data_IF_694710968496
#
_entry.id   IF_694710968496
#
_cell.length_a   1.000
_cell.length_b   1.000
_cell.length_c   1.000
_cell.angle_alpha   90.00
_cell.angle_beta   90.00
_cell.angle_gamma   90.00
#
_symmetry.space_group_name_H-M   'P 1'
#
loop_
_entity.id
_entity.type
_entity.pdbx_description
1 polymer ?
#
# COMPACT_ATOMS: atom_id res chain seq x y z
N UNK A 1 -16.71 -29.28 -11.32
CA UNK A 1 -17.30 -27.81 -9.90
C UNK A 1 -17.26 -28.19 -8.70
N UNK A 2 -16.60 -29.38 -8.38
CA UNK A 2 -16.32 -29.75 -7.31
C UNK A 2 -14.69 -29.21 -6.66
N UNK A 3 -14.31 -29.05 -7.43
CA UNK A 3 -12.43 -27.87 -6.93
C UNK A 3 -13.17 -26.92 -7.00
N UNK A 4 -13.91 -26.11 -7.50
CA UNK A 4 -14.34 -24.39 -6.68
C UNK A 4 -14.98 -24.80 -5.86
N UNK A 5 -15.79 -25.19 -5.44
CA UNK A 5 -16.86 -25.48 -3.96
C UNK A 5 -15.65 -25.93 -2.97
N UNK A 6 -14.64 -26.68 -3.23
CA UNK A 6 -13.76 -26.98 -1.92
C UNK A 6 -12.93 -26.05 -1.80
N UNK A 7 -12.30 -24.93 -2.88
CA UNK A 7 -11.57 -24.32 -2.54
C UNK A 7 -12.39 -22.72 -1.72
N UNK A 8 -13.52 -22.22 -2.30
CA UNK A 8 -14.27 -21.45 -1.68
C UNK A 8 -14.68 -21.64 0.01
N UNK A 9 -14.74 -23.34 0.06
CA UNK A 9 -15.17 -23.22 1.67
C UNK A 9 -13.90 -23.07 2.71
N UNK A 10 -12.59 -23.24 2.20
CA UNK A 10 -11.43 -23.26 3.04
C UNK A 10 -11.04 -21.89 2.90
N UNK A 11 -11.95 -21.13 2.27
CA UNK A 11 -11.07 -19.49 2.41
C UNK A 11 -12.85 -18.70 2.92
N UNK A 12 -13.39 -19.88 3.71
CA UNK A 12 -14.39 -19.25 4.23
C UNK A 12 -13.79 -18.14 5.55
N UNK A 13 -14.53 -17.09 5.43
CA UNK A 13 -14.32 -16.14 6.54
C UNK A 13 -14.79 -16.28 7.84
N UNK A 14 -15.60 -17.17 8.23
CA UNK A 14 -15.55 -17.39 9.47
C UNK A 14 -14.46 -18.43 10.15
N UNK A 15 -13.26 -18.79 9.72
CA UNK A 15 -12.24 -19.81 10.06
C UNK A 15 -11.08 -18.68 9.59
N UNK A 16 -11.74 -17.31 10.26
CA UNK A 16 -9.87 -16.83 10.51
C UNK A 16 -10.74 -15.23 11.15
N UNK A 17 -9.78 -15.37 11.77
CA UNK A 17 -9.45 -13.78 13.00
C UNK A 17 -8.99 -13.22 12.38
N UNK A 18 -9.30 -11.64 12.55
CA UNK A 18 -9.43 -10.31 11.31
C UNK A 18 -8.71 -9.31 12.65
N UNK A 19 -7.37 -9.14 12.41
CA UNK A 19 -7.20 -7.70 13.19
C UNK A 19 -6.65 -6.86 12.27
N UNK A 20 -6.50 -5.12 12.45
CA UNK A 20 -5.66 -4.32 11.99
C UNK A 20 -4.39 -4.24 12.35
N UNK A 21 -3.19 -3.41 12.21
CA UNK A 21 -2.07 -2.30 12.78
C UNK A 21 -1.57 -1.41 11.81
N UNK A 22 -0.43 -0.94 11.94
CA UNK A 22 0.23 0.41 11.24
C UNK A 22 1.46 -0.52 10.75
N UNK A 23 1.82 -1.11 9.85
CA UNK A 23 3.14 -1.75 9.50
C UNK A 23 4.49 -0.77 9.78
N UNK A 24 4.04 0.51 9.25
CA UNK A 24 4.88 1.38 9.28
C UNK A 24 4.48 3.01 9.41
N UNK A 25 5.37 3.57 9.53
CA UNK A 25 5.16 5.26 10.14
C UNK A 25 6.00 6.19 9.86
N UNK A 26 6.18 6.90 8.85
CA UNK A 26 7.20 7.81 8.03
C UNK A 26 6.95 8.93 9.15
N UNK A 27 7.99 9.59 9.89
CA UNK A 27 8.05 10.91 10.03
C UNK A 27 8.99 11.44 9.27
N UNK A 28 8.94 13.02 9.40
CA UNK A 28 9.45 13.85 8.76
C UNK A 28 10.03 14.62 10.22
N UNK A 29 11.32 14.81 10.49
CA UNK A 29 11.83 15.54 11.57
C UNK A 29 12.64 16.40 11.17
N UNK A 30 12.39 17.86 11.42
CA UNK A 30 13.64 19.19 11.29
C UNK A 30 14.13 19.19 12.41
N UNK A 31 15.22 19.22 11.82
CA UNK A 31 16.27 19.64 13.22
C UNK A 31 16.80 20.85 12.85
N UNK A 32 16.73 21.99 14.52
CA UNK A 32 17.23 23.27 14.41
C UNK A 32 18.47 23.45 13.82
N UNK A 33 19.92 22.13 13.38
CA UNK A 33 21.20 21.99 13.44
C UNK A 33 21.55 21.01 12.67
N UNK A 34 22.03 21.80 11.19
CA UNK A 34 22.91 20.67 10.30
C UNK A 34 23.75 19.20 11.05
N UNK A 35 23.29 18.30 10.82
CA UNK A 35 23.52 16.51 11.34
C UNK A 35 23.65 15.61 9.92
N UNK A 36 24.82 14.90 10.52
CA UNK A 36 25.04 13.84 9.40
C UNK A 36 23.84 12.93 9.75
N UNK A 37 23.24 11.89 9.15
CA UNK A 37 22.29 10.96 9.25
C UNK A 37 22.63 9.92 10.09
N UNK A 38 23.69 9.51 9.70
CA UNK A 38 24.42 8.39 10.65
C UNK A 38 24.65 9.01 12.29
N UNK A 39 24.60 9.71 12.85
CA UNK A 39 24.62 10.21 14.28
C UNK A 39 23.22 10.47 14.66
N UNK A 40 21.95 10.74 13.86
CA UNK A 40 20.37 10.71 14.37
C UNK A 40 20.38 8.96 14.22
N UNK A 41 21.16 8.38 13.13
CA UNK A 41 20.36 6.40 13.56
C UNK A 41 21.34 5.74 14.21
N UNK A 42 22.53 6.22 14.65
CA UNK A 42 23.04 5.79 16.44
C UNK A 42 22.61 6.24 17.33
N UNK A 43 21.92 7.47 17.57
CA UNK A 43 21.06 8.06 18.76
C UNK A 43 20.02 7.44 18.87
N UNK A 44 19.14 6.81 17.67
CA UNK A 44 17.87 6.12 17.38
C UNK A 44 18.24 4.18 17.89
N UNK A 45 19.61 4.12 17.62
CA UNK A 45 19.99 3.00 18.07
C UNK A 45 20.36 2.57 19.49
N UNK A 46 20.99 3.66 20.19
CA UNK A 46 20.92 3.61 21.68
C UNK A 46 19.54 4.13 22.41
N UNK A 47 18.47 4.90 21.86
CA UNK A 47 16.85 4.62 22.50
C UNK A 47 16.29 3.81 22.05
N UNK A 48 16.38 3.40 21.04
CA UNK A 48 15.00 2.12 20.95
C UNK A 48 16.18 0.57 20.57
N UNK A 49 17.51 0.33 21.08
CA UNK A 49 18.01 -0.80 20.58
C UNK A 49 17.50 -1.23 19.28
N UNK A 50 17.15 -0.39 17.98
CA UNK A 50 16.62 -0.51 16.55
C UNK A 50 17.54 0.31 15.79
N UNK A 51 17.91 -0.67 14.50
CA UNK A 51 18.71 -0.10 13.97
C UNK A 51 17.49 1.19 12.93
N UNK A 52 16.87 1.99 13.16
CA UNK A 52 15.90 2.69 12.47
C UNK A 52 16.52 3.00 10.85
N UNK A 53 15.58 2.66 10.31
CA UNK A 53 16.01 3.87 8.59
C UNK A 53 15.82 4.75 8.80
N UNK A 54 16.79 6.16 8.54
CA UNK A 54 16.87 7.19 8.44
C UNK A 54 17.25 7.52 6.74
N UNK A 55 16.75 8.66 6.07
CA UNK A 55 16.81 9.57 4.97
C UNK A 55 16.95 10.62 4.78
N UNK A 56 17.67 11.15 4.35
CA UNK A 56 18.15 12.86 4.41
C UNK A 56 16.95 13.35 3.49
N UNK A 57 16.20 14.56 3.71
CA UNK A 57 15.56 14.61 2.85
C UNK A 57 15.88 16.35 1.73
N UNK A 58 16.29 15.81 0.98
CA UNK A 58 16.33 16.84 -0.26
C UNK A 58 18.09 16.74 -0.55
N UNK A 59 18.37 17.71 -1.69
CA UNK A 59 19.93 17.30 -1.74
C UNK A 59 20.33 19.14 -1.36
N UNK A 60 21.46 19.12 -0.35
CA UNK A 60 21.94 20.26 -0.07
C UNK A 60 23.42 20.08 -1.12
N UNK A 61 23.80 21.10 -1.44
CA UNK A 61 24.95 21.43 -2.14
C UNK A 61 25.40 22.56 -1.48
N UNK A 62 26.52 21.99 -0.85
CA UNK A 62 27.60 22.51 -0.18
C UNK A 62 28.83 23.21 -0.73
N UNK A 63 28.82 23.33 -1.89
CA UNK A 63 29.56 24.47 -2.72
C UNK A 63 29.47 24.04 -4.34
N UNK A 64 29.14 25.33 -5.03
CA UNK A 64 29.62 25.72 -6.26
C UNK A 64 30.67 26.13 -6.28
N UNK A 65 32.13 24.93 -6.74
CA UNK A 65 33.24 25.91 -7.38
C UNK A 65 33.13 26.93 -8.31
N UNK A 66 33.09 28.19 -7.65
CA UNK A 66 33.87 29.44 -9.19
C UNK A 66 34.93 28.82 -9.72
N UNK A 67 34.65 28.82 -10.92
CA UNK A 67 36.09 28.13 -11.59
C UNK A 67 35.61 29.88 -12.51
N UNK A 68 36.61 30.26 -12.07
CA UNK A 68 37.00 32.03 -12.97
C UNK A 68 36.96 31.66 -14.50
N UNK A 69 36.32 32.36 -15.36
CA UNK A 69 36.94 31.74 -16.64
C UNK A 69 38.64 31.90 -17.05
N UNK A 70 39.12 31.40 -17.31
CA UNK A 70 40.61 31.04 -18.14
C UNK A 70 40.45 32.48 -19.23
N UNK A 71 41.49 33.30 -19.15
CA UNK A 71 41.39 34.26 -20.63
C UNK A 71 41.48 33.60 -21.69
N UNK A 72 40.43 33.77 -22.81
CA UNK A 72 40.71 33.22 -23.66
C UNK A 72 39.62 32.08 -24.32
N UNK A 73 38.68 31.61 -22.84
CA UNK A 73 38.06 30.43 -23.47
C UNK A 73 36.56 30.42 -22.69
N UNK A 74 35.59 30.77 -24.35
CA UNK A 74 34.64 30.68 -23.57
C UNK A 74 33.24 30.04 -23.39
N UNK A 75 33.98 28.39 -23.16
CA UNK A 75 33.43 26.92 -22.30
C UNK A 75 32.95 27.19 -21.20
N UNK A 76 31.43 27.90 -20.40
CA UNK A 76 31.34 27.75 -19.12
C UNK A 76 31.56 25.82 -18.77
N UNK A 77 33.27 25.76 -18.23
CA UNK A 77 33.32 24.41 -17.70
C UNK A 77 31.92 23.69 -16.43
N UNK A 78 31.53 23.05 -16.93
CA UNK A 78 30.59 22.30 -16.03
C UNK A 78 31.18 22.14 -14.87
N UNK A 79 30.52 22.39 -13.45
CA UNK A 79 31.16 22.02 -12.21
C UNK A 79 30.33 20.91 -11.56
N UNK A 80 30.52 19.96 -11.41
CA UNK A 80 29.99 18.78 -10.57
C UNK A 80 29.95 19.46 -9.38
N UNK A 81 28.43 19.85 -8.97
CA UNK A 81 28.00 20.42 -7.59
C UNK A 81 28.16 19.17 -6.51
N UNK A 82 28.93 19.74 -5.40
CA UNK A 82 29.13 19.04 -3.95
C UNK A 82 27.96 18.57 -3.36
N UNK A 83 27.59 17.33 -3.29
CA UNK A 83 26.54 17.00 -2.09
C UNK A 83 27.17 17.25 -0.54
N UNK A 84 26.40 18.01 -0.08
CA UNK A 84 26.91 18.22 1.41
C UNK A 84 26.32 16.48 2.03
N UNK A 85 27.86 16.09 3.17
CA UNK A 85 26.64 14.46 3.67
C UNK A 85 26.03 15.17 4.93
N UNK A 86 25.50 16.52 5.30
CA UNK A 86 24.65 17.18 6.32
C UNK A 86 23.56 17.74 6.02
N UNK A 87 22.78 17.27 6.67
CA UNK A 87 21.28 17.26 6.49
C UNK A 87 20.23 18.23 7.80
N UNK A 88 19.97 19.01 7.53
CA UNK A 88 18.61 19.24 8.60
C UNK A 88 17.10 18.59 8.99
N UNK A 89 16.61 18.00 7.73
CA UNK A 89 15.39 17.81 7.66
C UNK A 89 15.77 16.07 7.00
N UNK A 90 14.96 15.21 8.09
CA UNK A 90 14.84 13.53 8.25
C UNK A 90 13.81 13.29 8.01
N UNK A 91 13.77 12.04 6.87
CA UNK A 91 12.84 11.02 6.99
C UNK A 91 13.00 9.83 7.99
N UNK A 92 12.42 9.64 8.74
CA UNK A 92 12.28 8.20 9.97
C UNK A 92 11.42 6.96 9.66
N UNK A 93 11.47 6.10 9.88
CA UNK A 93 10.95 5.03 9.55
C UNK A 93 10.47 4.58 10.80
N UNK A 94 9.51 4.39 11.79
CA UNK A 94 8.98 3.45 12.77
C UNK A 94 7.97 2.21 12.25
N UNK A 95 8.31 1.32 13.41
CA UNK A 95 7.73 -0.21 12.71
C UNK A 95 7.33 -1.02 14.17
N UNK A 96 6.47 -1.76 13.75
CA UNK A 96 6.22 -2.46 14.74
C UNK A 96 5.59 -1.81 16.01
N UNK A 97 5.90 -2.24 17.22
CA UNK A 97 5.69 -1.57 18.30
C UNK A 97 5.59 0.07 18.54
N UNK A 98 6.56 0.56 18.09
CA UNK A 98 6.85 2.16 17.97
C UNK A 98 5.34 2.41 16.33
N UNK A 99 5.17 2.12 15.75
CA UNK A 99 4.44 2.63 15.46
C UNK A 99 3.15 2.21 15.48
N UNK A 100 2.55 1.63 16.48
CA UNK A 100 1.69 0.71 17.28
C UNK A 100 1.34 1.78 18.95
N UNK A 101 1.96 1.91 19.44
CA UNK A 101 1.92 2.65 20.57
C UNK A 101 2.68 4.85 21.12
N UNK A 102 1.74 4.89 20.20
CA UNK A 102 2.39 6.40 20.59
C UNK A 102 2.88 7.01 21.72
N UNK A 103 2.26 6.51 23.00
CA UNK A 103 3.48 7.08 24.00
C UNK A 103 4.56 6.19 24.02
N UNK A 104 5.27 5.29 23.32
CA UNK A 104 6.63 4.81 22.99
C UNK A 104 6.96 5.77 22.15
N UNK A 105 6.45 6.01 21.07
CA UNK A 105 6.84 6.70 20.14
C UNK A 105 7.10 8.67 20.54
N UNK A 106 6.34 8.83 21.27
CA UNK A 106 6.24 10.10 22.25
C UNK A 106 7.98 10.25 23.05
N UNK A 107 8.08 9.29 23.51
CA UNK A 107 9.49 9.19 24.76
C UNK A 107 10.35 9.00 23.79
N UNK A 108 10.91 7.99 22.59
CA UNK A 108 11.91 8.10 21.65
C UNK A 108 11.91 9.58 21.03
N UNK A 109 10.85 10.27 20.64
CA UNK A 109 11.01 11.57 20.26
C UNK A 109 11.59 12.53 21.32
N UNK A 110 10.93 12.16 22.46
CA UNK A 110 11.63 13.22 23.32
C UNK A 110 12.96 13.21 23.66
N UNK A 111 13.45 12.21 23.66
CA UNK A 111 14.86 11.60 24.09
C UNK A 111 15.65 11.84 22.94
N UNK A 112 15.46 11.47 21.61
CA UNK A 112 15.87 12.27 20.43
C UNK A 112 15.95 13.75 20.42
N UNK A 113 15.00 14.71 20.92
CA UNK A 113 15.22 15.65 20.66
C UNK A 113 15.83 16.48 21.61
N UNK A 114 15.98 15.67 22.91
CA UNK A 114 17.45 16.19 23.84
C UNK A 114 18.70 16.06 22.98
N UNK A 115 18.84 15.24 22.18
CA UNK A 115 20.02 15.83 21.71
C UNK A 115 20.35 16.22 20.45
N UNK A 116 19.06 16.12 19.84
CA UNK A 116 18.94 16.60 18.11
C UNK A 116 17.86 17.95 18.42
N UNK A 117 18.26 19.08 18.79
CA UNK A 117 16.96 19.77 19.25
C UNK A 117 15.98 20.63 17.68
N UNK A 118 14.64 19.96 17.77
CA UNK A 118 13.69 19.78 16.80
C UNK A 118 13.63 21.21 16.64
N UNK A 119 13.63 21.80 15.34
CA UNK A 119 13.03 23.21 14.53
C UNK A 119 11.63 23.19 14.94
N UNK A 120 10.87 22.10 14.35
CA UNK A 120 9.40 21.51 14.38
C UNK A 120 8.99 21.24 14.84
N UNK A 121 7.72 20.70 15.33
CA UNK A 121 6.76 19.50 15.51
C UNK A 121 7.19 18.33 14.43
N UNK A 122 7.30 17.21 14.68
CA UNK A 122 7.79 15.97 13.95
C UNK A 122 6.52 15.98 13.20
N UNK A 123 6.22 15.52 11.70
CA UNK A 123 5.22 15.81 10.92
C UNK A 123 4.90 13.97 10.05
N UNK A 124 3.64 13.22 9.90
CA UNK A 124 3.31 12.32 9.40
C UNK A 124 3.73 12.58 8.16
N UNK A 125 4.37 11.87 7.49
CA UNK A 125 4.94 11.83 5.62
C UNK A 125 4.38 10.48 5.38
N UNK A 126 3.90 9.83 5.70
CA UNK A 126 3.61 8.30 5.34
C UNK A 126 3.17 7.46 6.69
N UNK A 127 2.18 6.96 6.30
CA UNK A 127 1.52 5.24 7.19
C UNK A 127 0.59 4.59 5.87
N UNK A 128 0.73 3.08 6.58
CA UNK A 128 1.05 1.76 6.24
C UNK A 128 0.26 1.31 6.97
N UNK A 129 -1.31 0.64 6.68
CA UNK A 129 -2.42 0.56 7.74
C UNK A 129 -2.84 -1.44 7.17
N UNK A 130 -2.42 -1.96 8.10
CA UNK A 130 -2.64 -3.66 7.17
C UNK A 130 -3.74 -4.29 8.40
N UNK A 131 -4.19 -5.15 7.05
CA UNK A 131 -5.68 -6.04 7.91
C UNK A 131 -4.64 -7.31 7.72
N UNK A 132 -4.58 -8.36 8.54
CA UNK A 132 -3.93 -9.49 8.73
C UNK A 132 -5.44 -10.84 9.13
N UNK A 133 -5.45 -11.35 8.04
CA UNK A 133 -6.44 -12.73 8.26
C UNK A 133 -5.55 -13.86 8.10
N UNK A 134 -5.69 -14.34 9.97
CA UNK A 134 -5.06 -15.27 10.69
C UNK A 134 -6.08 -16.63 10.63
N UNK A 135 -6.06 -17.67 9.86
CA UNK A 135 -6.47 -19.14 10.25
C UNK A 135 -6.48 -19.61 11.70
N UNK A 136 -7.53 -19.91 11.81
CA UNK A 136 -7.86 -20.26 13.25
C UNK A 136 -7.07 -21.64 13.79
N UNK A 137 -6.67 -22.48 12.84
CA UNK A 137 -6.54 -23.54 12.95
C UNK A 137 -4.90 -23.78 12.25
N UNK A 138 -4.14 -22.69 12.21
CA UNK A 138 -3.32 -22.61 11.31
C UNK A 138 -2.80 -23.24 9.75
N UNK A 139 -4.00 -23.16 9.23
CA UNK A 139 -3.64 -23.97 8.11
C UNK A 139 -3.29 -23.20 6.64
N UNK A 140 -2.03 -23.61 6.23
CA UNK A 140 -1.39 -22.88 5.32
C UNK A 140 -2.34 -23.15 4.02
N UNK A 141 -2.73 -24.19 3.59
CA UNK A 141 -3.99 -24.31 2.46
C UNK A 141 -4.72 -23.20 2.52
N UNK A 142 -5.45 -22.95 3.35
CA UNK A 142 -6.59 -22.06 3.72
C UNK A 142 -6.13 -20.71 3.72
N UNK A 143 -4.93 -20.01 4.20
CA UNK A 143 -4.05 -19.11 4.18
C UNK A 143 -3.93 -18.61 3.18
N UNK A 144 -3.31 -19.51 1.82
CA UNK A 144 -3.57 -19.14 0.68
C UNK A 144 -4.41 -19.26 -0.16
N UNK A 145 -5.57 -20.23 0.22
CA UNK A 145 -6.74 -19.62 -0.24
C UNK A 145 -7.33 -18.54 -0.41
N UNK A 146 -7.63 -17.87 0.97
CA UNK A 146 -7.62 -16.20 1.81
C UNK A 146 -6.85 -15.21 1.09
N UNK A 147 -5.59 -15.65 0.92
CA UNK A 147 -5.07 -14.72 0.13
C UNK A 147 -5.28 -14.75 -1.67
N UNK A 148 -5.81 -15.77 -1.75
CA UNK A 148 -6.15 -15.87 -2.77
C UNK A 148 -7.40 -14.81 -3.14
N UNK A 149 -8.03 -15.04 -2.67
CA UNK A 149 -9.86 -14.25 -1.93
C UNK A 149 -9.68 -13.19 -2.12
N UNK A 150 -8.64 -12.22 -1.04
CA UNK A 150 -8.46 -11.14 -1.19
C UNK A 150 -7.86 -10.57 -2.28
N UNK A 151 -6.79 -10.88 -2.85
CA UNK A 151 -6.21 -10.75 -4.13
C UNK A 151 -7.37 -10.45 -5.08
N UNK A 152 -7.93 -11.36 -5.57
CA UNK A 152 -9.35 -11.54 -6.78
C UNK A 152 -10.37 -10.34 -6.35
N UNK A 153 -10.33 -10.62 -4.96
CA UNK A 153 -12.00 -9.55 -4.71
C UNK A 153 -11.20 -7.86 -4.68
N UNK A 154 -9.94 -7.78 -4.26
CA UNK A 154 -9.57 -6.34 -3.85
C UNK A 154 -9.95 -5.55 -5.29
N UNK A 155 -10.92 -3.89 -4.76
CA UNK A 155 -11.32 -3.55 -5.53
C UNK A 155 -10.51 -1.95 -5.03
N UNK A 156 -9.25 -1.84 -6.03
CA UNK A 156 -8.67 -0.22 -5.57
C UNK A 156 -8.34 0.13 -6.90
N UNK A 157 -8.59 1.73 -6.67
CA UNK A 157 -8.55 2.69 -7.72
C UNK A 157 -7.20 2.96 -8.41
N UNK A 158 -6.36 2.89 -7.66
CA UNK A 158 -4.88 3.04 -8.42
C UNK A 158 -4.25 1.77 -9.73
N UNK A 159 -3.86 2.99 -10.05
CA UNK A 159 -3.34 1.69 -10.97
C UNK A 159 -2.14 0.87 -11.38
N UNK A 160 -1.60 0.19 -12.70
CA UNK A 160 -0.72 -0.31 -12.57
C UNK A 160 -0.93 -1.59 -11.88
N UNK A 161 -1.57 -2.45 -12.05
CA UNK A 161 -1.81 -3.50 -10.92
C UNK A 161 -0.96 -4.42 -11.51
N UNK A 162 -0.55 -5.04 -10.53
CA UNK A 162 0.98 -6.70 -11.27
C UNK A 162 0.87 -7.24 -9.33
N UNK A 163 1.63 -8.24 -10.01
CA UNK A 163 2.06 -8.82 -8.93
C UNK A 163 3.90 -9.38 -8.71
N UNK A 164 4.27 -9.30 -7.98
CA UNK A 164 5.77 -9.43 -7.27
C UNK A 164 5.72 -10.71 -7.52
N UNK A 165 6.85 -11.24 -8.35
CA UNK A 165 7.00 -12.62 -7.99
C UNK A 165 8.45 -12.72 -7.50
N UNK A 166 8.52 -13.09 -6.18
CA UNK A 166 9.93 -13.10 -5.33
C UNK A 166 11.04 -14.52 -6.03
N UNK A 167 10.45 -15.15 -7.02
CA UNK A 167 11.81 -16.37 -7.40
C UNK A 167 12.17 -15.39 -8.75
N UNK A 168 11.93 -14.59 -9.57
CA UNK A 168 12.48 -14.13 -10.95
C UNK A 168 12.71 -12.67 -10.41
N UNK A 169 12.21 -12.10 -8.87
CA UNK A 169 12.52 -10.86 -8.37
C UNK A 169 11.94 -9.54 -9.19
N UNK A 170 10.96 -9.58 -10.10
CA UNK A 170 10.35 -8.93 -11.15
C UNK A 170 8.69 -8.53 -10.91
N UNK A 171 8.19 -7.97 -11.56
CA UNK A 171 7.03 -7.41 -11.27
C UNK A 171 6.42 -8.25 -12.76
N UNK A 172 5.33 -8.64 -12.47
CA UNK A 172 4.51 -9.23 -13.81
C UNK A 172 3.17 -8.58 -14.02
N UNK A 173 2.97 -7.31 -14.71
CA UNK A 173 1.47 -7.08 -14.89
C UNK A 173 0.33 -7.79 -15.42
N UNK A 174 -0.85 -7.31 -14.94
CA UNK A 174 -1.68 -8.03 -15.03
C UNK A 174 -2.78 -7.60 -15.75
N UNK A 175 -2.04 -6.33 -16.35
CA UNK A 175 -3.06 -5.56 -17.42
C UNK A 175 -2.89 -6.37 -18.76
N UNK A 176 -1.78 -7.11 -19.28
CA UNK A 176 -2.19 -8.13 -20.29
C UNK A 176 -2.73 -9.30 -20.34
N UNK A 177 -3.52 -9.37 -21.56
CA UNK A 177 -4.08 -11.11 -21.89
C UNK A 177 -3.69 -11.89 -21.36
N UNK A 178 -4.13 -12.90 -20.57
CA UNK A 178 -3.64 -14.21 -20.39
C UNK A 178 -3.55 -14.32 -18.48
N UNK A 179 -2.57 -13.11 -18.14
CA UNK A 179 -2.10 -12.70 -16.98
C UNK A 179 -2.85 -13.25 -15.97
N UNK A 180 -2.85 -14.24 -15.18
CA UNK A 180 -4.12 -14.51 -13.54
C UNK A 180 -3.03 -14.54 -12.77
N UNK A 181 -3.59 -14.12 -11.58
CA UNK A 181 -3.44 -14.30 -9.88
C UNK A 181 -2.74 -15.13 -9.83
N UNK A 182 -1.51 -15.27 -9.27
CA UNK A 182 -1.00 -16.63 -8.40
C UNK A 182 -0.93 -15.87 -7.01
N UNK A 183 -1.43 -16.74 -5.98
CA UNK A 183 -1.77 -16.72 -4.16
C UNK A 183 -0.49 -16.79 -3.83
N UNK A 184 0.79 -16.86 -4.57
CA UNK A 184 2.15 -17.12 -3.62
C UNK A 184 2.55 -15.44 -4.19
N UNK A 185 1.85 -14.87 -4.84
CA UNK A 185 2.98 -13.61 -5.31
C UNK A 185 2.07 -12.22 -4.22
N UNK A 186 3.10 -10.97 -4.51
CA UNK A 186 2.40 -10.19 -4.25
C UNK A 186 1.56 -9.47 -5.18
N UNK A 187 0.13 -9.42 -4.96
CA UNK A 187 -0.25 -8.18 -6.07
C UNK A 187 0.01 -6.99 -4.94
N UNK A 188 -0.16 -5.98 -6.34
CA UNK A 188 0.07 -4.28 -6.09
C UNK A 188 -0.73 -3.87 -7.10
N UNK A 189 -0.85 -2.62 -6.75
CA UNK A 189 -1.72 -1.78 -6.94
C UNK A 189 -1.17 -0.21 -6.63
N UNK A 190 -1.38 0.68 -7.71
CA UNK A 190 -0.21 1.55 -7.11
C UNK A 190 1.34 1.82 -7.19
N UNK A 191 1.82 2.74 -6.95
CA UNK A 191 3.52 2.74 -7.21
C UNK A 191 3.66 3.63 -6.10
N UNK A 192 5.44 3.49 -5.60
CA UNK A 192 5.66 3.85 -4.52
C UNK A 192 5.14 5.55 -3.50
N UNK A 193 5.14 6.51 -5.22
CA UNK A 193 5.43 8.26 -4.90
C UNK A 193 3.61 8.11 -5.63
N UNK A 194 3.17 7.32 -5.30
CA UNK A 194 1.19 7.57 -5.23
C UNK A 194 1.03 8.09 -3.98
N UNK A 195 -0.13 8.36 -3.90
CA UNK A 195 -0.68 9.35 -3.24
C UNK A 195 -1.22 7.88 -1.64
N UNK A 196 -1.72 7.19 -3.09
CA UNK A 196 -2.33 5.71 -1.94
C UNK A 196 -1.80 4.47 -3.02
N UNK A 197 -1.43 3.32 -1.71
CA UNK A 197 -0.91 2.07 -2.49
C UNK A 197 -1.25 0.89 -1.81
N UNK A 198 -1.73 0.16 -3.01
CA UNK A 198 -2.29 -1.67 -1.93
C UNK A 198 -1.34 -2.26 -2.03
N UNK A 199 -1.51 -3.38 -1.24
CA UNK A 199 -0.33 -4.68 -1.28
C UNK A 199 -1.58 -5.75 -0.72
N UNK A 200 -1.63 -6.81 -1.05
CA UNK A 200 -2.13 -8.01 -0.70
C UNK A 200 -1.50 -9.38 -1.24
N UNK A 201 -0.80 -10.33 -0.38
CA UNK A 201 0.21 -11.16 0.12
C UNK A 201 -0.21 -11.96 1.04
N UNK A 202 0.58 -13.73 0.81
CA UNK A 202 0.44 -14.52 2.16
C UNK A 202 1.79 -13.85 3.13
N UNK A 203 1.55 -13.14 3.96
CA UNK A 203 3.13 -12.87 4.89
C UNK A 203 3.33 -14.41 5.36
N UNK A 204 4.44 -14.61 5.21
CA UNK A 204 5.38 -15.64 5.39
C UNK A 204 6.88 -15.73 5.81
N UNK A 205 7.14 -14.36 5.77
CA UNK A 205 8.06 -14.05 5.85
C UNK A 205 8.40 -12.64 6.75
N UNK A 206 10.01 -12.37 7.59
CA UNK A 206 9.88 -11.19 8.12
C UNK A 206 11.19 -10.48 8.19
N UNK A 207 11.67 -9.12 7.58
CA UNK A 207 13.15 -9.31 7.35
C UNK A 207 13.86 -10.23 6.94
N UNK A 208 13.40 -10.79 5.71
CA UNK A 208 14.22 -12.20 5.30
C UNK A 208 13.65 -13.25 5.84
N UNK A 209 13.37 -13.24 7.02
CA UNK A 209 13.30 -14.39 7.47
C UNK A 209 11.98 -15.44 7.49
N UNK A 210 12.15 -16.18 7.05
CA UNK A 210 10.57 -17.20 7.18
C UNK A 210 9.93 -17.55 8.67
N UNK A 211 8.62 -17.30 8.21
CA UNK A 211 7.78 -16.79 9.79
C UNK A 211 7.14 -18.10 10.32
N UNK A 212 7.51 -18.96 11.35
CA UNK A 212 6.77 -19.83 11.90
C UNK A 212 5.10 -19.97 11.24
N UNK A 213 4.30 -20.99 10.54
CA UNK A 213 3.22 -21.38 10.80
C UNK A 213 2.73 -21.07 11.48
N UNK A 214 2.39 -20.73 12.81
CA UNK A 214 1.48 -19.74 13.57
C UNK A 214 1.38 -18.67 13.77
N UNK A 215 2.41 -17.71 13.02
CA UNK A 215 2.24 -16.76 12.67
C UNK A 215 2.33 -15.99 11.32
N UNK A 216 1.95 -17.46 9.94
CA UNK A 216 1.65 -16.59 8.71
C UNK A 216 -0.05 -16.33 8.73
N UNK A 217 -0.11 -15.46 7.32
CA UNK A 217 -1.23 -14.95 7.60
C UNK A 217 -1.09 -14.29 5.96
N UNK A 218 -2.62 -14.40 5.64
CA UNK A 218 -3.28 -13.37 4.39
C UNK A 218 -3.12 -11.80 4.80
N UNK A 219 -2.36 -11.15 4.32
CA UNK A 219 -2.38 -9.88 4.49
C UNK A 219 -2.63 -8.80 3.02
N UNK A 220 -3.70 -7.62 3.94
CA UNK A 220 -4.04 -6.71 3.03
C UNK A 220 -3.39 -5.13 3.17
N UNK A 221 -2.39 -4.43 2.89
CA UNK A 221 -2.35 -3.61 3.25
C UNK A 221 -2.59 -2.33 2.57
N UNK A 222 -3.00 -1.14 2.76
CA UNK A 222 -3.20 0.38 2.47
C UNK A 222 -1.94 1.64 2.88
N UNK A 223 -0.81 1.91 2.25
CA UNK A 223 0.34 3.22 2.13
C UNK A 223 -1.30 4.30 1.47
N UNK A 224 -0.68 5.09 2.40
CA UNK A 224 -1.17 6.86 2.60
C UNK A 224 0.18 7.56 2.69
N UNK A 225 0.06 8.57 1.71
CA UNK A 225 1.53 9.48 1.30
C UNK A 225 0.69 10.95 1.34
N UNK A 226 1.01 11.64 1.14
CA UNK A 226 1.09 13.16 0.13
C UNK A 226 -0.43 13.46 0.69
N UNK A 227 -1.08 14.10 -0.94
CA UNK A 227 -2.67 14.45 -0.53
C UNK A 227 -3.27 13.50 0.22
N UNK A 228 -3.51 12.04 0.22
CA UNK A 228 -3.79 11.44 0.88
C UNK A 228 -3.56 11.08 2.59
N UNK A 229 -2.51 11.70 3.10
CA UNK A 229 -2.77 12.12 4.56
C UNK A 229 -3.48 13.52 4.95
N UNK A 230 -3.39 14.08 3.55
CA UNK A 230 -4.13 15.50 3.81
C UNK A 230 -5.82 15.24 3.85
N UNK A 231 -6.58 14.49 3.22
CA UNK A 231 -7.67 13.68 3.29
C UNK A 231 -8.56 13.42 4.84
N UNK A 232 -7.35 13.07 5.00
CA UNK A 232 -7.55 11.96 6.68
C UNK A 232 -6.96 12.62 7.24
N UNK A 233 -6.66 14.27 7.37
CA UNK A 233 -6.31 14.75 8.68
C UNK A 233 -5.01 14.31 9.71
N UNK A 234 -3.76 13.92 8.93
CA UNK A 234 -3.32 12.67 9.41
C UNK A 234 -2.04 13.37 9.26
N UNK A 235 -1.27 14.41 9.94
CA UNK A 235 -0.37 15.36 9.76
C UNK A 235 0.43 15.49 10.77
N UNK A 236 0.33 14.79 12.06
CA UNK A 236 1.12 15.08 13.22
C UNK A 236 0.88 13.95 14.47
N UNK A 237 1.42 13.36 15.18
CA UNK A 237 1.66 12.30 15.82
C UNK A 237 0.26 12.50 16.91
N UNK A 238 -0.26 13.36 17.25
CA UNK A 238 -1.51 13.72 18.10
C UNK A 238 -2.52 12.96 17.15
N UNK A 239 -2.35 13.27 16.12
CA UNK A 239 -3.69 13.16 15.06
C UNK A 239 -4.22 11.80 15.03
N UNK A 240 -3.53 10.92 15.24
CA UNK A 240 -3.04 9.67 14.55
C UNK A 240 -3.92 8.88 16.31
N UNK A 241 -3.77 9.30 17.07
CA UNK A 241 -3.89 8.97 19.31
C UNK A 241 -5.94 9.38 18.60
N UNK A 242 -6.07 10.10 18.23
CA UNK A 242 -8.05 9.96 18.10
C UNK A 242 -8.63 9.92 16.68
N UNK A 243 -7.01 9.32 15.75
CA UNK A 243 -7.82 8.82 14.83
C UNK A 243 -8.81 7.80 14.59
N UNK A 244 -9.85 7.94 13.82
CA UNK A 244 -10.85 6.58 13.96
C UNK A 244 -10.74 6.04 12.58
N UNK A 245 -10.23 4.68 12.88
CA UNK A 245 -9.13 4.23 11.51
C UNK A 245 -10.27 2.90 11.18
N UNK A 246 -11.52 3.04 11.32
CA UNK A 246 -12.55 2.70 10.94
C UNK A 246 -12.97 3.25 9.53
N UNK A 247 -12.48 4.59 9.41
CA UNK A 247 -12.68 5.87 8.23
C UNK A 247 -11.93 5.25 7.05
N UNK A 248 -11.12 4.64 7.28
CA UNK A 248 -10.03 4.03 6.04
C UNK A 248 -10.87 2.68 5.65
N UNK A 249 -12.20 1.71 5.58
CA UNK A 249 -12.56 1.04 5.69
C UNK A 249 -13.01 0.88 4.30
N UNK A 250 -13.80 2.02 3.71
CA UNK A 250 -13.81 2.42 1.62
C UNK A 250 -12.71 2.01 1.18
N UNK A 251 -10.77 2.00 1.62
CA UNK A 251 -10.00 1.78 1.00
C UNK A 251 -9.41 0.59 0.86
N UNK A 252 -9.99 -0.39 1.68
CA UNK A 252 -10.16 -2.04 1.88
C UNK A 252 -11.50 -2.43 1.33
N UNK A 253 -11.91 -1.93 0.01
CA UNK A 253 -13.05 -2.73 -0.79
C UNK A 253 -12.94 -3.67 -1.27
N UNK A 254 -13.75 -4.80 -1.28
CA UNK A 254 -13.82 -6.12 -1.90
C UNK A 254 -15.11 -6.30 -2.61
N UNK A 255 -14.98 -6.67 -3.89
CA UNK A 255 -16.04 -7.06 -4.70
C UNK A 255 -15.32 -8.72 -5.51
N UNK A 256 -16.95 -8.87 -5.98
CA UNK A 256 -16.89 -9.94 -7.01
C UNK A 256 -17.51 -9.91 -8.66
N UNK A 257 -17.49 -10.18 -9.17
CA UNK A 257 -18.30 -10.73 -9.95
C UNK A 257 -19.61 -10.74 -9.74
N UNK A 258 -20.76 -10.17 -10.26
CA UNK A 258 -21.89 -11.03 -10.79
C UNK A 258 -22.32 -12.02 -11.13
N UNK A 259 -22.57 -13.03 -11.30
CA UNK A 259 -23.12 -14.44 -12.43
C UNK A 259 -23.60 -13.53 -13.43
N UNK A 260 -23.11 -13.91 -14.56
CA UNK A 260 -23.57 -13.18 -16.24
C UNK A 260 -25.66 -13.51 -15.83
N UNK A 261 -26.03 -14.66 -15.25
CA UNK A 261 -27.39 -15.32 -15.16
C UNK A 261 -28.09 -14.34 -14.28
N UNK A 262 -27.71 -14.18 -13.28
CA UNK A 262 -28.02 -13.16 -11.95
C UNK A 262 -28.23 -11.34 -13.23
N UNK A 263 -27.25 -11.29 -13.65
CA UNK A 263 -27.51 -10.14 -14.32
C UNK A 263 -27.85 -10.26 -15.66
N UNK A 264 -28.43 -10.97 -16.06
CA UNK A 264 -29.31 -11.47 -17.41
C UNK A 264 -30.27 -11.34 -16.65
N UNK A 265 -31.07 -12.10 -15.76
CA UNK A 265 -32.65 -11.85 -15.17
C UNK A 265 -33.50 -12.32 -16.15
N UNK A 266 -33.14 -13.32 -16.78
CA UNK A 266 -33.50 -14.51 -17.38
C UNK A 266 -33.93 -13.95 -18.95
N UNK A 267 -33.17 -12.66 -18.95
CA UNK A 267 -32.85 -12.61 -20.78
C UNK A 267 -32.04 -13.61 -21.25
N UNK A 268 -32.17 -14.37 -22.26
CA UNK A 268 -30.98 -14.98 -23.17
C UNK A 268 -30.48 -14.15 -24.13
N UNK A 269 -31.00 -12.83 -24.62
CA UNK A 269 -29.88 -12.24 -25.04
C UNK A 269 -29.63 -11.41 -24.58
N UNK A 270 -29.42 -10.38 -23.25
CA UNK A 270 -28.85 -10.34 -22.17
C UNK A 270 -27.84 -11.34 -22.07
N UNK A 271 -28.07 -12.32 -21.54
CA UNK A 271 -27.27 -13.75 -20.79
C UNK A 271 -26.05 -13.39 -22.17
N UNK A 272 -26.06 -13.92 -23.53
CA UNK A 272 -25.39 -13.51 -24.36
C UNK A 272 -24.64 -12.46 -24.39
N UNK A 273 -25.02 -11.49 -24.37
CA UNK A 273 -24.13 -10.34 -24.74
C UNK A 273 -23.11 -10.25 -23.29
N UNK A 274 -23.49 -10.30 -22.60
CA UNK A 274 -22.32 -10.44 -21.17
C UNK A 274 -21.29 -11.03 -21.21
N UNK A 275 -21.85 -12.52 -21.71
CA UNK A 275 -20.86 -13.66 -21.77
C UNK A 275 -20.06 -12.96 -23.16
N UNK A 276 -20.24 -12.92 -24.25
CA UNK A 276 -19.38 -12.44 -25.27
C UNK A 276 -18.51 -11.26 -25.07
N UNK A 277 -19.06 -9.96 -24.23
CA UNK A 277 -18.76 -9.36 -23.90
C UNK A 277 -17.68 -9.45 -22.80
N UNK A 278 -17.66 -10.28 -21.66
CA UNK A 278 -16.80 -10.45 -20.79
C UNK A 278 -15.54 -11.65 -21.46
N UNK A 279 -15.99 -12.14 -22.40
CA UNK A 279 -15.19 -13.59 -23.18
C UNK A 279 -13.86 -12.44 -23.63
N UNK A 280 -14.46 -11.32 -24.53
CA UNK A 280 -13.62 -10.28 -25.55
C UNK A 280 -12.75 -9.47 -24.81
N UNK A 281 -13.03 -9.13 -23.50
CA UNK A 281 -12.10 -8.63 -22.54
C UNK A 281 -10.76 -9.07 -21.89
N UNK A 282 -11.70 -10.58 -22.12
CA UNK A 282 -10.81 -11.50 -20.67
C UNK A 282 -11.46 -10.98 -19.06
N UNK A 283 -12.52 -10.57 -19.00
CA UNK A 283 -12.82 -10.29 -17.67
C UNK A 283 -13.58 -11.20 -16.65
N UNK A 284 -12.23 -11.84 -16.24
CA UNK A 284 -12.63 -13.25 -15.21
C UNK A 284 -11.80 -12.73 -13.59
N UNK A 285 -12.65 -13.82 -12.44
CA UNK A 285 -12.35 -13.08 -11.36
C UNK A 285 -10.59 -13.77 -11.20
N UNK A 286 -10.11 -14.49 -12.00
CA UNK A 286 -8.74 -15.44 -12.05
C UNK A 286 -8.00 -14.52 -12.23
N UNK A 287 -8.32 -13.11 -13.01
CA UNK A 287 -7.11 -12.11 -13.33
C UNK A 287 -7.19 -11.35 -12.64
N UNK A 288 -8.59 -11.08 -11.77
CA UNK A 288 -8.86 -10.08 -10.67
C UNK A 288 -9.55 -8.97 -11.26
N UNK A 289 -10.21 -8.45 -10.36
CA UNK A 289 -11.39 -7.28 -10.12
C UNK A 289 -10.81 -5.94 -11.31
N UNK A 290 -9.58 -5.33 -11.75
CA UNK A 290 -9.06 -5.12 -12.39
C UNK A 290 -9.89 -5.14 -14.16
N UNK A 291 -9.74 -6.74 -14.45
CA UNK A 291 -10.41 -6.81 -15.93
C UNK A 291 -11.64 -6.68 -15.97
N UNK A 292 -12.54 -6.14 -15.12
CA UNK A 292 -14.08 -5.31 -15.24
C UNK A 292 -14.07 -4.21 -15.37
N UNK A 293 -12.73 -3.40 -14.98
CA UNK A 293 -12.94 -1.87 -15.13
C UNK A 293 -13.31 -1.58 -16.61
N UNK A 294 -13.26 -2.19 -17.61
CA UNK A 294 -13.66 -1.64 -18.93
C UNK A 294 -14.75 -2.45 -19.67
N UNK A 295 -15.19 -3.33 -18.87
CA UNK A 295 -16.76 -3.91 -19.21
C UNK A 295 -17.72 -3.00 -18.56
N UNK A 296 -18.79 -2.98 -19.69
CA UNK A 296 -20.02 -2.18 -19.99
C UNK A 296 -19.61 -0.56 -19.98
N UNK A 297 -18.75 -0.11 -21.01
CA UNK A 297 -18.01 1.11 -20.99
C UNK A 297 -19.17 1.54 -22.51
N UNK A 298 -20.12 2.42 -22.43
CA UNK A 298 -20.56 2.66 -23.51
C UNK A 298 -19.70 3.92 -23.56
N UNK A 299 -19.08 4.10 -24.77
CA UNK A 299 -18.58 4.70 -25.51
C UNK A 299 -16.74 5.53 -25.71
N UNK A 300 -16.64 5.65 -26.50
CA UNK A 300 -15.35 6.15 -27.25
C UNK A 300 -14.65 7.64 -26.78
N UNK A 301 -15.41 8.39 -25.82
CA UNK A 301 -14.86 9.44 -25.35
C UNK A 301 -13.94 9.38 -24.43
N UNK A 302 -13.69 8.53 -24.16
CA UNK A 302 -12.69 8.68 -23.02
C UNK A 302 -11.16 8.73 -23.04
N UNK A 303 -10.94 8.76 -24.49
CA UNK A 303 -10.13 9.28 -25.80
C UNK A 303 -9.41 10.60 -25.79
N UNK A 304 -10.98 11.61 -26.00
CA UNK A 304 -10.43 12.59 -25.79
C UNK A 304 -10.67 13.53 -24.31
N UNK A 305 -9.84 12.89 -23.48
CA UNK A 305 -8.82 14.09 -22.59
C UNK A 305 -8.03 14.75 -22.65
N UNK A 306 -8.70 15.86 -23.29
CA UNK A 306 -7.42 16.96 -23.01
C UNK A 306 -7.90 17.34 -21.43
N UNK A 307 -6.25 17.34 -20.55
CA UNK A 307 -6.20 17.88 -19.24
C UNK A 307 -6.71 16.82 -18.27
N UNK A 308 -6.00 15.90 -18.50
CA UNK A 308 -5.89 15.37 -17.40
C UNK A 308 -6.41 14.76 -16.27
N UNK A 309 -7.60 15.11 -15.82
CA UNK A 309 -8.74 14.58 -15.23
C UNK A 309 -9.45 13.48 -15.21
N UNK A 310 -8.91 12.27 -15.25
CA UNK A 310 -9.83 10.99 -15.21
C UNK A 310 -10.51 10.89 -13.98
N UNK A 311 -11.92 11.32 -14.55
CA UNK A 311 -12.71 11.08 -13.62
C UNK A 311 -12.99 9.82 -12.60
N UNK A 312 -12.96 9.70 -11.47
CA UNK A 312 -12.97 8.63 -10.46
C UNK A 312 -13.80 7.77 -11.06
N UNK A 313 -13.80 6.36 -11.36
CA UNK A 313 -14.67 5.59 -12.34
C UNK A 313 -15.33 4.99 -11.57
N UNK A 314 -17.33 5.31 -11.47
CA UNK A 314 -18.20 4.66 -11.00
C UNK A 314 -17.98 3.04 -10.78
N UNK A 315 -18.05 2.59 -9.71
CA UNK A 315 -17.96 1.26 -9.62
C UNK A 315 -19.13 0.45 -10.35
N UNK A 316 -18.83 -0.59 -11.27
CA UNK A 316 -18.87 -1.02 -12.26
C UNK A 316 -20.12 -1.85 -11.92
N UNK A 317 -21.50 -1.80 -12.57
CA UNK A 317 -22.64 -2.72 -12.27
C UNK A 317 -22.42 -4.63 -12.38
N UNK A 318 -21.08 -4.49 -13.21
CA UNK A 318 -20.63 -6.15 -12.50
C UNK A 318 -20.41 -6.69 -11.51
N UNK A 319 -20.85 -5.84 -10.17
CA UNK A 319 -19.48 -6.19 -9.18
C UNK A 319 -20.72 -6.07 -8.40
N UNK A 320 -20.59 -7.12 -7.42
CA UNK A 320 -21.27 -7.19 -5.97
C UNK A 320 -20.56 -6.75 -4.55
N UNK A 321 -20.54 -6.20 -3.71
CA UNK A 321 -20.40 -6.45 -2.30
C UNK A 321 -19.17 -7.63 -2.26
N UNK A 322 -18.35 -8.38 -1.38
CA UNK A 322 -18.22 -9.00 -0.82
C UNK A 322 -17.74 -8.46 1.17
N UNK A 323 -19.37 -8.69 1.63
CA UNK A 323 -19.54 -8.16 2.70
C UNK A 323 -19.14 -8.68 3.67
N UNK A 324 -19.03 -10.32 3.63
CA UNK A 324 -17.94 -10.51 4.98
C UNK A 324 -16.81 -10.37 5.25
N UNK A 325 -16.21 -10.05 4.11
CA UNK A 325 -14.28 -9.73 4.32
C UNK A 325 -14.58 -7.88 4.25
N UNK A 326 -15.57 -7.34 3.55
CA UNK A 326 -15.66 -5.59 4.00
C UNK A 326 -16.18 -5.84 5.33
N UNK A 327 -16.93 -6.33 6.24
CA UNK A 327 -17.26 -6.01 7.72
C UNK A 327 -16.27 -6.81 8.66
N UNK A 328 -15.32 -7.62 8.33
CA UNK A 328 -14.58 -7.98 9.24
C UNK A 328 -13.44 -7.26 8.97
N UNK A 329 -13.16 -6.70 7.81
CA UNK A 329 -12.08 -5.31 7.68
C UNK A 329 -12.26 -4.44 8.47
N UNK A 330 -13.57 -3.55 8.34
CA UNK A 330 -14.88 -2.70 9.28
C UNK A 330 -14.33 -2.46 10.80
N UNK A 331 -14.90 -4.04 11.26
CA UNK A 331 -14.31 -3.92 12.41
C UNK A 331 -13.21 -4.23 12.64
N UNK A 332 -12.27 -4.47 12.05
CA UNK A 332 -11.08 -4.56 12.59
C UNK A 332 -10.22 -3.50 12.87
N UNK A 333 -10.48 -2.21 11.47
CA UNK A 333 -10.19 -1.28 11.86
C UNK A 333 -10.68 -0.59 12.85
N UNK A 334 -11.89 -0.40 13.18
CA UNK A 334 -12.52 -0.12 14.27
C UNK A 334 -12.38 -0.70 15.89
N UNK A 335 -11.03 -1.58 16.03
CA UNK A 335 -10.53 -1.83 17.11
C UNK A 335 -9.21 -1.47 16.99
N UNK A 336 -8.63 -0.75 16.06
CA UNK A 336 -7.35 -0.57 16.21
C UNK A 336 -6.95 0.95 16.56
N UNK A 337 -6.57 0.98 17.92
CA UNK A 337 -6.23 1.81 18.68
C UNK A 337 -4.99 2.16 18.69
N UNK A 338 -3.86 3.33 18.91
CA UNK A 338 -2.70 3.51 18.43
C UNK A 338 -2.04 4.44 19.33
#
# INVERSE_FOLDING_TARGET
MKSRECKAAEADRKFFKVSAGIDWLDLKISLSRLTQHRYVQEELLKITGLKLWVEPCGIRISKLSSCEPRPGNNVKTWVKPMISSTNDVFRIRFRDLLANHGGKLEVVLEQLQKRFPFAYDPQIVGVEVFCDFRHKARSITATSAMTYRLQSALFSTGSKVRQFNPVARRNVFLDVPGARINPEWNLRTGNKWDNISWQVYHKCTDDGQKLPVKKQRARVEVTLKGAALTHYSLHRLNDMQRFRFETLAHLFKFRKPLEPEMMADCDLFRLTAINAVRKMNDATAERGLHSFNNIGRRDKRSWMMVNGDKRLRKESSHLAVVSDLQNAVKGALRRLHV
#
